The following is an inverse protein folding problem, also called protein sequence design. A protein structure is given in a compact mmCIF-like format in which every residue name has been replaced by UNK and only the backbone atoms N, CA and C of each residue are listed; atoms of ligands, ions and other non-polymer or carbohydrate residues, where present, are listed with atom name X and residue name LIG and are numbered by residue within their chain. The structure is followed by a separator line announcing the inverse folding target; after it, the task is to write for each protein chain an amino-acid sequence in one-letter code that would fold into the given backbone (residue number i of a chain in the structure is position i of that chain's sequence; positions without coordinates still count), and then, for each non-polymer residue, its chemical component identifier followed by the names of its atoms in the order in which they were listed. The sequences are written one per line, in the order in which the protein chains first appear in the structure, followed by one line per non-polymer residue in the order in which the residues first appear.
data_IF_377047281471
#
_entry.id   IF_377047281471
#
_cell.length_a   1.000
_cell.length_b   1.000
_cell.length_c   1.000
_cell.angle_alpha   90.00
_cell.angle_beta   90.00
_cell.angle_gamma   90.00
#
_symmetry.space_group_name_H-M   'P 1'
#
loop_
_entity.id
_entity.type
_entity.pdbx_description
1 polymer ?
#
# COMPACT_ATOMS: atom_id res chain seq x y z
N UNK A 1 18.37 19.79 1.24
CA UNK A 1 19.25 19.68 1.99
C UNK A 1 18.16 20.08 3.41
N UNK A 2 17.59 19.15 3.65
CA UNK A 2 16.61 19.09 5.26
C UNK A 2 17.20 18.32 6.42
N UNK A 3 17.43 19.57 7.37
CA UNK A 3 17.71 19.09 8.24
C UNK A 3 17.10 18.25 9.18
N UNK A 4 17.64 17.28 9.80
CA UNK A 4 17.25 16.33 10.60
C UNK A 4 17.13 16.78 12.04
N UNK A 5 15.52 16.76 12.09
CA UNK A 5 15.34 17.01 13.55
C UNK A 5 14.99 16.06 14.43
N UNK A 6 16.04 15.66 15.59
CA UNK A 6 15.78 14.94 16.88
C UNK A 6 14.32 15.22 17.01
N UNK A 7 13.93 13.74 17.82
CA UNK A 7 12.88 14.08 18.81
C UNK A 7 12.95 14.88 19.71
N UNK A 8 12.21 16.17 20.07
CA UNK A 8 12.12 16.78 21.03
C UNK A 8 10.66 16.22 22.25
N UNK A 9 11.60 15.76 23.30
CA UNK A 9 10.95 15.65 24.93
C UNK A 9 9.82 16.63 25.40
N UNK A 10 8.90 16.48 24.87
CA UNK A 10 7.83 17.42 25.79
C UNK A 10 7.78 17.61 27.14
N UNK A 11 8.16 17.97 28.10
CA UNK A 11 8.22 18.18 29.48
C UNK A 11 6.58 18.21 29.61
N UNK A 12 5.68 17.92 30.79
CA UNK A 12 4.68 18.05 31.05
C UNK A 12 4.59 18.35 32.74
N UNK A 13 4.32 19.53 33.43
CA UNK A 13 4.96 19.58 34.42
C UNK A 13 4.32 18.45 35.34
N UNK A 14 4.69 18.11 36.33
CA UNK A 14 4.21 17.11 37.39
C UNK A 14 3.77 17.71 38.37
N UNK A 15 2.51 17.30 38.84
CA UNK A 15 1.61 17.30 40.17
C UNK A 15 1.26 16.29 40.29
N UNK A 16 1.57 16.14 41.90
CA UNK A 16 1.51 14.49 42.70
C UNK A 16 1.48 13.45 41.99
N UNK A 17 2.37 12.89 42.88
CA UNK A 17 3.36 11.62 42.44
C UNK A 17 2.72 9.96 42.23
N UNK A 18 2.33 10.25 40.95
CA UNK A 18 2.42 9.26 39.89
C UNK A 18 4.04 9.23 39.31
N UNK A 19 4.95 8.32 38.94
CA UNK A 19 5.57 8.17 38.77
C UNK A 19 4.66 7.66 37.19
N UNK A 20 5.16 8.75 36.02
CA UNK A 20 4.47 8.55 34.62
C UNK A 20 5.67 7.90 33.71
N UNK A 21 5.42 6.28 34.23
CA UNK A 21 6.18 5.94 33.49
C UNK A 21 6.04 6.40 31.96
N UNK A 22 7.34 6.80 31.35
CA UNK A 22 7.55 6.99 30.36
C UNK A 22 7.19 5.95 29.42
N UNK A 23 6.51 5.54 28.76
CA UNK A 23 6.29 4.29 27.47
C UNK A 23 7.46 5.19 26.24
N UNK A 24 8.41 3.97 26.36
CA UNK A 24 9.54 4.14 25.33
C UNK A 24 8.47 3.99 23.76
N UNK A 25 9.08 4.62 22.82
CA UNK A 25 8.20 3.91 21.41
C UNK A 25 8.76 3.20 21.45
N UNK A 26 7.59 2.83 20.74
CA UNK A 26 7.72 1.38 19.95
C UNK A 26 9.12 1.02 18.94
N UNK A 27 9.41 2.35 18.22
CA UNK A 27 10.41 2.29 17.16
C UNK A 27 11.88 2.57 17.72
N UNK A 28 12.15 2.85 19.51
CA UNK A 28 13.23 2.99 19.99
C UNK A 28 14.08 1.48 20.47
N UNK A 29 15.19 1.61 20.14
CA UNK A 29 16.23 0.15 19.74
C UNK A 29 15.91 -0.90 19.00
N UNK A 30 14.98 -0.48 17.39
CA UNK A 30 14.37 -1.11 16.73
C UNK A 30 14.79 -0.30 15.35
N UNK A 31 16.28 -0.22 14.96
CA UNK A 31 16.75 0.28 14.06
C UNK A 31 15.88 0.07 12.94
N UNK A 32 15.45 -1.39 12.29
CA UNK A 32 14.83 -2.41 11.10
C UNK A 32 12.97 -1.52 10.98
N UNK A 33 12.78 -2.10 11.82
CA UNK A 33 11.33 -1.76 12.08
C UNK A 33 11.58 0.27 11.85
N UNK A 34 12.39 0.92 12.46
CA UNK A 34 11.83 2.72 12.05
C UNK A 34 12.49 2.75 10.83
N UNK A 35 13.23 1.87 9.89
CA UNK A 35 13.90 1.73 8.53
C UNK A 35 12.53 1.48 7.84
N UNK A 36 11.65 0.58 8.07
CA UNK A 36 10.23 0.45 7.32
C UNK A 36 9.05 1.67 7.33
N UNK A 37 9.29 2.50 8.95
CA UNK A 37 8.31 3.24 8.98
C UNK A 37 8.83 4.88 8.30
N UNK A 38 10.43 4.92 7.99
CA UNK A 38 10.85 5.74 7.47
C UNK A 38 10.76 5.67 5.33
N UNK A 39 10.64 4.45 5.06
CA UNK A 39 10.41 4.13 3.69
C UNK A 39 8.83 4.81 3.47
N UNK A 40 7.83 4.51 4.64
CA UNK A 40 6.20 4.88 4.52
C UNK A 40 6.01 5.98 4.72
N UNK A 41 6.87 6.93 5.71
CA UNK A 41 6.99 8.11 5.16
C UNK A 41 7.70 9.03 4.08
N UNK A 42 8.32 8.52 3.54
CA UNK A 42 9.27 8.92 1.99
C UNK A 42 8.38 8.87 0.88
N UNK A 43 7.82 7.58 0.68
CA UNK A 43 6.40 6.59 0.12
C UNK A 43 5.78 7.64 0.19
N UNK A 44 4.65 7.99 1.21
CA UNK A 44 3.25 8.79 1.39
C UNK A 44 3.80 10.49 1.00
N UNK A 45 5.14 10.99 1.06
CA UNK A 45 5.58 12.20 0.54
C UNK A 45 5.42 12.27 -1.07
N UNK A 46 5.77 11.24 -1.74
CA UNK A 46 5.61 10.89 -3.30
C UNK A 46 4.21 11.11 -3.46
N UNK A 47 3.81 10.40 -2.67
CA UNK A 47 1.93 10.15 -3.42
C UNK A 47 1.22 11.59 -2.80
N UNK A 48 1.56 12.41 -2.43
CA UNK A 48 1.31 13.91 -1.70
C UNK A 48 1.53 14.38 -2.71
N UNK A 49 3.31 14.24 -2.86
CA UNK A 49 3.48 15.12 -4.42
C UNK A 49 2.63 15.09 -5.57
N UNK A 50 2.97 13.45 -6.06
CA UNK A 50 2.28 13.40 -7.25
C UNK A 50 0.35 13.64 -7.11
N UNK A 51 0.03 14.08 -6.25
CA UNK A 51 -1.63 14.53 -5.95
C UNK A 51 -2.56 13.31 -6.11
N UNK A 52 -1.81 12.00 -6.03
CA UNK A 52 -2.16 10.89 -5.94
C UNK A 52 -3.23 10.90 -4.59
N UNK A 53 -2.59 11.26 -3.27
CA UNK A 53 -3.18 11.06 -1.79
C UNK A 53 -4.66 12.85 -1.12
N UNK A 54 -5.58 13.12 -2.03
CA UNK A 54 -6.20 14.24 -1.95
C UNK A 54 -6.56 13.97 -0.31
N UNK A 55 -6.91 15.14 0.48
CA UNK A 55 -7.41 15.28 1.67
C UNK A 55 -6.87 13.76 2.76
N UNK A 56 -7.77 12.53 2.78
CA UNK A 56 -7.84 11.95 3.84
C UNK A 56 -7.38 10.55 2.79
N UNK A 57 -7.59 10.16 1.19
CA UNK A 57 -7.34 9.38 0.37
C UNK A 57 -5.90 8.33 0.39
N UNK A 58 -5.95 7.08 -0.14
CA UNK A 58 -5.22 6.19 -0.05
C UNK A 58 -4.94 5.91 1.48
N UNK A 59 -4.32 4.73 1.35
CA UNK A 59 -4.64 3.78 2.73
C UNK A 59 -3.08 2.82 2.20
N UNK A 60 -2.28 2.60 3.52
CA UNK A 60 -1.06 1.80 3.32
C UNK A 60 -1.12 0.80 4.76
N UNK A 61 -0.88 -0.69 4.36
CA UNK A 61 -0.67 -1.17 5.52
C UNK A 61 0.64 -2.22 4.77
N UNK A 62 1.64 -2.08 5.87
CA UNK A 62 2.83 -2.83 5.98
C UNK A 62 3.06 -4.26 6.70
N UNK A 63 3.04 -5.43 6.41
CA UNK A 63 3.59 -6.77 7.37
C UNK A 63 5.26 -6.26 7.95
N UNK A 64 4.94 -5.74 9.30
CA UNK A 64 6.22 -5.65 10.22
C UNK A 64 6.55 -6.55 11.12
N UNK A 65 5.74 -7.72 11.08
CA UNK A 65 6.07 -8.72 12.26
C UNK A 65 7.49 -9.10 12.13
N UNK A 66 8.22 -9.29 11.35
CA UNK A 66 10.17 -9.45 11.31
C UNK A 66 10.66 -8.98 12.29
N UNK A 67 10.17 -7.56 12.34
CA UNK A 67 11.07 -6.58 13.37
C UNK A 67 10.08 -6.63 14.86
N UNK A 68 9.28 -7.11 15.05
CA UNK A 68 8.87 -7.31 16.35
C UNK A 68 9.64 -8.03 17.55
N UNK A 69 10.14 -8.08 18.26
CA UNK A 69 10.93 -8.50 19.35
C UNK A 69 9.66 -8.87 20.45
N UNK A 70 10.99 -9.69 21.57
CA UNK A 70 10.03 -10.33 22.99
C UNK A 70 9.14 -8.78 23.73
N UNK A 71 10.02 -7.70 23.73
CA UNK A 71 9.60 -6.63 24.53
C UNK A 71 8.28 -6.10 23.21
N UNK A 72 8.45 -5.99 22.19
CA UNK A 72 7.11 -5.61 21.25
C UNK A 72 5.74 -6.53 21.75
N UNK A 73 6.14 -7.98 21.40
CA UNK A 73 5.14 -9.11 21.93
C UNK A 73 4.44 -8.74 23.42
N UNK A 74 5.13 -8.32 24.24
CA UNK A 74 4.53 -8.22 25.54
C UNK A 74 4.16 -6.85 25.39
N UNK A 75 3.95 -6.11 24.57
CA UNK A 75 3.27 -4.80 25.02
C UNK A 75 2.07 -4.88 24.89
N UNK A 76 1.64 -3.82 26.10
CA UNK A 76 -0.07 -4.17 26.25
C UNK A 76 -0.63 -3.28 25.01
N UNK A 77 -2.22 -3.69 24.63
CA UNK A 77 -2.59 -3.01 23.48
C UNK A 77 -3.42 -1.58 24.73
N UNK A 78 -3.08 -0.86 23.72
CA UNK A 78 -3.48 0.47 24.08
C UNK A 78 -4.97 1.24 23.86
N UNK A 79 -5.73 0.13 22.97
CA UNK A 79 -7.08 0.36 22.74
C UNK A 79 -7.61 -0.97 23.03
N UNK A 80 -9.46 -0.52 22.92
CA UNK A 80 -9.72 -1.81 22.75
C UNK A 80 -9.67 -2.60 21.73
N UNK A 81 -9.93 -3.77 21.77
CA UNK A 81 -9.78 -4.71 20.78
C UNK A 81 -10.71 -4.35 19.68
N UNK A 82 -10.72 -4.59 18.44
CA UNK A 82 -11.30 -4.41 17.34
C UNK A 82 -11.96 -5.61 16.48
N UNK A 83 -12.88 -5.56 16.27
CA UNK A 83 -13.25 -6.45 15.12
C UNK A 83 -12.41 -6.57 13.51
N UNK A 84 -12.10 -7.00 12.83
CA UNK A 84 -11.81 -7.20 11.55
C UNK A 84 -12.79 -7.12 10.47
N UNK A 85 -13.82 -7.96 10.82
CA UNK A 85 -15.10 -8.52 10.03
C UNK A 85 -14.99 -9.90 9.31
N UNK A 86 -13.95 -10.66 9.25
CA UNK A 86 -13.58 -11.33 8.49
C UNK A 86 -12.22 -11.99 9.60
N UNK A 87 -12.36 -13.98 9.18
CA UNK A 87 -11.66 -14.63 9.93
C UNK A 87 -10.10 -14.68 8.93
N UNK A 88 -8.97 -14.08 9.47
CA UNK A 88 -7.93 -14.46 8.36
C UNK A 88 -6.86 -15.46 9.22
N UNK A 89 -6.87 -16.54 8.88
CA UNK A 89 -6.03 -17.38 9.51
C UNK A 89 -4.45 -17.59 9.62
N UNK A 90 -3.79 -17.19 8.50
CA UNK A 90 -2.20 -16.72 8.27
C UNK A 90 -1.90 -15.72 8.67
N UNK A 91 -2.63 -14.75 9.43
CA UNK A 91 -2.34 -13.50 10.01
C UNK A 91 -1.93 -13.29 11.63
N UNK A 92 -2.47 -14.85 12.36
CA UNK A 92 -2.59 -15.16 13.56
C UNK A 92 -1.05 -14.37 14.31
N UNK A 93 -1.29 -13.79 15.24
CA UNK A 93 -0.19 -13.11 15.81
C UNK A 93 1.06 -12.14 14.91
N UNK A 94 0.33 -11.73 13.61
CA UNK A 94 0.43 -10.90 12.84
C UNK A 94 0.93 -9.17 13.25
N UNK A 95 2.25 -8.72 12.59
CA UNK A 95 1.74 -7.28 13.18
C UNK A 95 1.90 -6.58 11.70
N UNK A 96 1.27 -4.89 12.02
CA UNK A 96 0.89 -4.58 10.82
C UNK A 96 1.15 -3.01 10.66
N UNK A 97 1.82 -2.66 10.20
CA UNK A 97 1.71 -0.85 10.24
C UNK A 97 0.33 -0.28 9.38
N UNK A 98 -0.26 0.42 10.06
CA UNK A 98 -1.31 0.61 9.12
C UNK A 98 -1.38 2.25 9.25
N UNK A 99 -1.82 2.91 8.15
CA UNK A 99 -2.43 4.35 8.17
C UNK A 99 -3.88 4.53 8.73
N UNK A 100 -3.37 5.49 9.65
CA UNK A 100 -4.86 5.99 10.67
C UNK A 100 -6.37 6.75 9.80
N UNK A 101 -7.23 6.19 10.25
CA UNK A 101 -8.29 6.88 9.39
C UNK A 101 -8.32 8.05 9.81
N UNK A 102 -8.89 8.50 8.69
CA UNK A 102 -8.76 10.51 8.45
C UNK A 102 -7.91 11.09 8.73
N UNK A 103 -6.88 9.91 8.50
CA UNK A 103 -5.34 10.82 8.52
C UNK A 103 -5.00 11.45 6.86
N UNK A 104 -3.74 11.97 6.46
CA UNK A 104 -3.58 12.63 5.46
C UNK A 104 -2.22 12.22 5.22
N UNK A 105 -2.19 11.80 4.28
CA UNK A 105 -0.48 10.93 3.49
C UNK A 105 0.51 12.25 4.15
N UNK A 106 0.21 13.58 3.44
CA UNK A 106 1.16 14.87 3.91
C UNK A 106 1.71 14.10 5.10
N UNK A 107 0.81 14.40 6.34
CA UNK A 107 0.87 14.42 7.63
C UNK A 107 1.46 13.00 8.17
N UNK A 108 1.38 12.16 7.19
CA UNK A 108 2.04 11.26 7.89
C UNK A 108 3.56 11.00 7.20
N UNK A 109 4.14 11.17 5.96
CA UNK A 109 4.85 11.78 5.40
C UNK A 109 6.14 12.25 6.65
N UNK A 110 4.86 13.28 8.12
CA UNK A 110 5.96 13.77 8.54
C UNK A 110 6.28 13.57 9.98
N UNK A 111 4.85 12.57 9.93
CA UNK A 111 5.04 12.38 11.54
C UNK A 111 4.58 10.92 11.48
N UNK A 112 4.84 9.68 10.82
CA UNK A 112 4.27 8.11 10.84
C UNK A 112 3.91 7.58 11.81
N UNK A 113 4.04 7.87 13.05
CA UNK A 113 3.80 7.09 14.51
C UNK A 113 2.67 8.08 15.15
N UNK A 114 2.37 9.01 14.69
CA UNK A 114 0.79 10.08 14.52
C UNK A 114 -0.01 10.13 14.19
N UNK A 115 0.28 9.47 12.46
CA UNK A 115 -0.64 9.25 11.73
C UNK A 115 -0.92 7.65 11.25
N UNK A 116 -0.27 6.78 12.12
CA UNK A 116 -0.35 5.46 11.63
C UNK A 116 -0.36 4.91 13.00
N UNK A 117 -0.62 3.53 13.42
CA UNK A 117 -0.12 2.64 14.24
C UNK A 117 0.72 1.25 13.61
N UNK A 118 0.46 0.68 14.72
CA UNK A 118 0.88 -0.74 14.67
C UNK A 118 0.01 -1.71 15.61
N UNK A 119 -0.60 -2.75 14.34
CA UNK A 119 -1.99 -3.34 15.10
C UNK A 119 -1.20 -4.54 15.00
N UNK A 120 -1.67 -5.59 16.14
CA UNK A 120 -1.51 -6.99 16.21
C UNK A 120 -2.68 -7.59 15.69
N UNK A 121 -2.50 -8.88 15.48
CA UNK A 121 -4.19 -9.86 15.13
C UNK A 121 -3.89 -10.83 16.20
N UNK A 122 -5.16 -10.94 17.02
CA UNK A 122 -5.23 -11.65 17.88
C UNK A 122 -5.40 -13.29 17.60
N UNK A 123 -5.67 -14.34 18.37
CA UNK A 123 -5.67 -15.49 18.30
C UNK A 123 -6.71 -16.13 17.74
N UNK A 124 -7.69 -15.42 17.32
CA UNK A 124 -9.45 -15.91 17.30
C UNK A 124 -8.96 -15.46 15.38
N UNK A 125 -7.68 -15.17 14.73
CA UNK A 125 -8.02 -14.43 13.52
C UNK A 125 -8.47 -13.58 13.30
N UNK A 126 -9.61 -12.95 13.35
CA UNK A 126 -11.00 -12.31 13.30
C UNK A 126 -11.01 -10.61 14.49
N UNK A 127 -9.60 -10.56 14.98
CA UNK A 127 -9.85 -9.29 15.85
C UNK A 127 -8.47 -8.55 16.03
N UNK A 128 -8.02 -7.39 16.12
CA UNK A 128 -7.33 -6.93 16.34
C UNK A 128 -7.16 -5.51 17.80
N UNK A 129 -5.67 -5.62 17.98
CA UNK A 129 -5.26 -4.77 19.11
C UNK A 129 -4.04 -3.65 18.40
N UNK A 130 -4.22 -2.40 19.25
CA UNK A 130 -3.31 -1.18 18.60
C UNK A 130 -1.63 -1.48 20.03
N UNK A 131 -0.78 -1.61 19.46
CA UNK A 131 0.15 -1.63 20.06
C UNK A 131 1.08 -0.53 20.22
N UNK A 132 0.57 0.21 19.14
CA UNK A 132 1.61 1.47 18.71
C UNK A 132 1.62 2.59 19.73
N UNK A 133 2.20 3.67 20.06
CA UNK A 133 2.77 4.74 20.78
C UNK A 133 1.54 5.69 21.37
N UNK A 134 0.61 5.99 20.15
CA UNK A 134 -0.63 6.63 20.27
C UNK A 134 -1.83 5.81 19.75
N UNK A 135 -2.98 5.81 19.98
CA UNK A 135 -3.75 4.73 19.91
C UNK A 135 -4.65 5.69 18.44
N UNK A 136 -3.97 5.57 17.56
CA UNK A 136 -4.85 6.12 15.91
C UNK A 136 -5.56 4.48 15.66
N UNK A 137 -6.25 4.70 15.35
CA UNK A 137 -7.24 3.85 14.33
C UNK A 137 -6.97 3.53 13.32
N UNK A 138 -6.80 2.50 12.82
CA UNK A 138 -6.36 2.13 11.42
C UNK A 138 -7.36 2.49 10.10
N UNK A 139 -7.15 2.62 8.93
CA UNK A 139 -8.50 3.07 8.46
C UNK A 139 -9.17 2.04 7.76
N UNK A 140 -10.70 2.70 7.35
CA UNK A 140 -11.59 1.66 7.23
C UNK A 140 -11.74 0.32 6.33
N UNK A 141 -10.37 0.66 5.65
CA UNK A 141 -9.85 -0.54 4.64
C UNK A 141 -8.84 -1.55 4.60
N UNK A 142 -8.98 -1.07 6.35
CA UNK A 142 -7.64 -2.35 6.72
C UNK A 142 -8.12 -3.89 6.30
N UNK A 143 -9.88 -4.02 6.59
CA UNK A 143 -10.34 -5.22 6.15
C UNK A 143 -9.91 -6.26 4.52
N UNK A 144 -9.91 -5.00 4.11
CA UNK A 144 -9.54 -5.57 2.16
C UNK A 144 -7.85 -5.72 2.25
N UNK A 145 -7.09 -4.61 3.06
CA UNK A 145 -5.76 -5.25 3.14
C UNK A 145 -5.15 -6.20 4.17
N UNK A 146 -6.05 -6.54 4.68
CA UNK A 146 -5.39 -7.61 5.59
C UNK A 146 -5.57 -8.83 4.76
N UNK A 147 -7.12 -8.89 4.31
CA UNK A 147 -7.30 -10.30 3.12
C UNK A 147 -6.34 -10.31 2.03
N UNK A 148 -5.56 -9.59 1.57
CA UNK A 148 -4.63 -9.64 0.69
C UNK A 148 -3.45 -10.01 1.29
N UNK A 149 -3.29 -9.58 2.53
CA UNK A 149 -1.82 -9.71 3.16
C UNK A 149 -1.94 -11.74 3.76
N UNK A 150 -3.32 -11.55 3.98
CA UNK A 150 -3.78 -13.30 4.20
C UNK A 150 -3.26 -14.11 3.23
N UNK A 151 -3.88 -13.65 1.96
CA UNK A 151 -3.57 -14.49 0.44
C UNK A 151 -2.09 -14.75 0.44
N UNK A 152 -1.45 -13.19 0.52
CA UNK A 152 -0.29 -13.02 -0.04
C UNK A 152 1.00 -14.34 0.73
N UNK A 153 0.41 -14.71 2.42
CA UNK A 153 0.81 -15.07 3.18
C UNK A 153 1.13 -16.94 2.86
N UNK A 154 -0.24 -16.70 3.06
CA UNK A 154 -1.01 -18.26 2.34
C UNK A 154 -0.04 -18.94 1.22
N UNK A 155 -0.16 -18.38 -0.19
CA UNK A 155 0.91 -18.39 -1.11
C UNK A 155 1.99 -18.47 -0.99
N UNK A 156 3.03 -18.46 -0.15
CA UNK A 156 4.12 -17.88 0.21
C UNK A 156 4.92 -17.32 -0.07
N UNK A 157 4.06 -15.95 -0.67
CA UNK A 157 4.78 -14.31 -0.82
C UNK A 157 5.37 -13.88 -0.22
N UNK A 158 6.78 -13.37 -0.57
CA UNK A 158 7.28 -12.65 -0.07
C UNK A 158 6.98 -10.97 0.22
N UNK A 159 5.70 -10.97 -0.69
CA UNK A 159 5.19 -9.31 -0.21
C UNK A 159 4.77 -8.79 0.98
N UNK A 160 4.86 -7.88 1.13
CA UNK A 160 4.86 -7.25 2.59
C UNK A 160 3.75 -5.96 2.62
N UNK A 161 3.57 -5.48 1.79
CA UNK A 161 2.86 -4.07 2.11
C UNK A 161 1.99 -4.36 0.81
N UNK A 162 0.97 -3.62 0.79
CA UNK A 162 -0.20 -3.19 0.39
C UNK A 162 -0.58 -1.32 0.20
N UNK A 163 -0.49 -1.24 -0.81
CA UNK A 163 -0.78 0.83 -0.90
C UNK A 163 -2.27 0.74 -1.80
N UNK A 164 -2.93 1.44 -1.27
CA UNK A 164 -3.85 1.96 -1.97
C UNK A 164 -3.67 3.69 -2.24
N UNK A 165 -3.94 4.14 -3.47
CA UNK A 165 -3.99 4.98 -4.12
C UNK A 165 -4.84 5.85 -4.66
N UNK A 166 -4.91 7.12 -5.32
CA UNK A 166 -5.70 7.55 -6.16
C UNK A 166 -4.64 8.26 -7.46
N UNK A 167 -3.93 7.50 -7.99
CA UNK A 167 -3.25 8.41 -9.93
C UNK A 167 -4.50 8.67 -10.65
N UNK A 168 -4.08 9.97 -10.89
CA UNK A 168 -4.73 10.91 -11.66
C UNK A 168 -5.15 10.07 -12.81
N UNK A 169 -4.27 9.44 -13.45
CA UNK A 169 -3.86 8.72 -15.13
C UNK A 169 -4.72 7.76 -15.11
N UNK A 170 -4.39 6.80 -14.44
CA UNK A 170 -5.02 5.41 -14.33
C UNK A 170 -6.42 5.98 -14.19
N UNK A 171 -7.04 6.45 -13.25
CA UNK A 171 -8.49 6.71 -12.63
C UNK A 171 -8.96 7.53 -14.13
N UNK A 172 -8.65 8.69 -14.28
CA UNK A 172 -9.01 9.00 -15.79
C UNK A 172 -9.08 7.64 -16.94
N UNK A 173 -8.20 7.03 -16.98
CA UNK A 173 -7.98 5.59 -18.53
C UNK A 173 -9.96 4.99 -17.61
N UNK A 174 -9.83 4.85 -16.84
CA UNK A 174 -10.76 3.74 -16.36
C UNK A 174 -12.32 4.33 -16.76
N UNK A 175 -12.41 5.79 -17.10
CA UNK A 175 -13.51 6.44 -17.24
C UNK A 175 -13.55 6.24 -19.22
N UNK A 176 -13.04 5.39 -19.50
CA UNK A 176 -13.01 4.81 -20.69
C UNK A 176 -13.40 3.50 -21.17
N UNK A 177 -14.55 3.06 -21.55
CA UNK A 177 -15.14 1.66 -22.01
C UNK A 177 -14.09 0.81 -22.25
N UNK A 178 -13.01 1.20 -23.22
CA UNK A 178 -12.23 0.95 -24.24
C UNK A 178 -11.24 -0.14 -23.35
N UNK A 179 -11.01 0.57 -21.96
CA UNK A 179 -9.76 -0.39 -21.30
C UNK A 179 -10.16 -0.62 -20.22
N UNK A 180 -11.94 -1.07 -20.21
CA UNK A 180 -12.12 -2.00 -19.06
C UNK A 180 -12.09 -3.50 -19.03
N UNK A 181 -11.87 -3.79 -21.16
CA UNK A 181 -12.35 -4.69 -21.71
C UNK A 181 -10.87 -5.23 -21.81
N UNK A 182 -10.99 -6.80 -21.25
CA UNK A 182 -10.00 -7.62 -21.25
C UNK A 182 -8.68 -7.49 -20.54
N UNK A 183 -7.30 -7.33 -21.56
CA UNK A 183 -6.05 -6.59 -21.20
C UNK A 183 -5.79 -5.66 -21.81
N UNK A 184 -6.56 -4.93 -22.40
CA UNK A 184 -6.38 -3.99 -23.08
C UNK A 184 -5.67 -2.59 -23.21
N UNK A 185 -6.26 -2.53 -21.32
CA UNK A 185 -5.73 -1.31 -20.46
C UNK A 185 -4.18 -1.73 -20.51
N UNK A 186 -3.45 -2.76 -20.11
CA UNK A 186 -2.74 -3.61 -20.02
C UNK A 186 -1.50 -3.68 -21.11
N UNK A 187 -2.47 -4.06 -21.95
CA UNK A 187 -1.75 -4.05 -23.73
C UNK A 187 -1.27 -2.51 -24.21
N UNK A 188 -2.02 -1.29 -23.75
CA UNK A 188 -1.67 0.13 -23.85
C UNK A 188 -0.46 0.34 -23.30
N UNK A 189 -0.57 0.05 -21.80
CA UNK A 189 0.27 0.87 -21.29
C UNK A 189 1.44 0.02 -21.22
N UNK A 190 1.84 -1.39 -21.63
CA UNK A 190 3.02 -1.93 -21.38
C UNK A 190 3.68 -1.69 -23.16
N UNK A 191 2.69 -0.93 -24.03
CA UNK A 191 3.49 -0.28 -25.72
C UNK A 191 3.91 1.07 -25.07
N UNK A 192 3.38 1.47 -24.76
CA UNK A 192 4.40 3.16 -24.36
C UNK A 192 5.64 3.45 -23.96
N UNK A 193 5.96 2.27 -23.01
CA UNK A 193 7.60 2.48 -22.85
C UNK A 193 7.91 0.91 -22.35
N UNK A 194 9.26 0.41 -22.71
CA UNK A 194 9.99 -0.48 -22.24
C UNK A 194 10.12 -1.14 -20.42
N UNK A 195 9.81 -0.22 -19.95
CA UNK A 195 9.96 -0.26 -18.21
C UNK A 195 8.90 -0.01 -18.09
N UNK A 196 7.17 0.20 -18.12
CA UNK A 196 6.61 -0.74 -18.25
C UNK A 196 6.16 -2.04 -17.92
N UNK A 197 6.57 -2.58 -19.04
CA UNK A 197 6.57 -3.70 -18.99
C UNK A 197 8.08 -4.94 -18.16
N UNK A 198 8.85 -4.45 -18.16
CA UNK A 198 9.96 -4.33 -17.45
C UNK A 198 9.31 -4.49 -15.48
N UNK A 199 8.66 -3.53 -15.08
CA UNK A 199 8.77 -2.80 -13.65
C UNK A 199 7.44 -3.53 -13.28
N UNK A 200 6.22 -3.65 -14.32
CA UNK A 200 4.96 -4.08 -13.71
C UNK A 200 4.85 -5.43 -14.78
N UNK A 201 5.20 -6.28 -15.07
CA UNK A 201 5.50 -7.53 -15.95
C UNK A 201 3.58 -8.30 -15.89
N UNK A 202 3.26 -8.32 -14.69
CA UNK A 202 2.09 -8.63 -14.52
C UNK A 202 0.81 -7.78 -15.08
N UNK A 203 1.33 -6.76 -15.29
CA UNK A 203 -0.27 -5.69 -16.06
C UNK A 203 -0.73 -4.85 -14.73
N UNK A 204 -1.98 -4.92 -15.40
CA UNK A 204 -3.01 -3.82 -14.32
C UNK A 204 -4.34 -4.90 -14.30
N UNK A 205 -4.71 -5.20 -13.22
CA UNK A 205 -6.14 -5.84 -13.04
C UNK A 205 -7.11 -4.95 -13.22
N UNK A 206 -8.61 -5.31 -13.64
CA UNK A 206 -9.35 -4.19 -13.77
C UNK A 206 -10.50 -4.79 -12.72
N UNK A 207 -11.09 -4.00 -11.79
CA UNK A 207 -12.19 -4.42 -10.88
C UNK A 207 -13.43 -3.16 -11.30
N UNK A 208 -14.42 -3.65 -11.52
CA UNK A 208 -15.58 -2.98 -12.53
C UNK A 208 -15.83 -1.88 -10.75
N UNK A 209 -16.81 -0.49 -10.70
CA UNK A 209 -17.22 -0.32 -9.98
C UNK A 209 -18.06 -0.86 -8.75
N UNK A 210 -17.44 -0.61 -7.93
CA UNK A 210 -17.57 -1.03 -6.13
C UNK A 210 -17.36 -0.04 -5.12
N UNK A 211 -19.09 -0.28 -4.44
CA UNK A 211 -19.17 0.76 -2.89
C UNK A 211 -17.41 0.28 -2.50
N UNK A 212 -16.81 1.88 -2.19
CA UNK A 212 -15.62 1.79 -0.81
C UNK A 212 -15.56 1.26 0.13
N UNK A 213 -14.70 0.38 0.73
CA UNK A 213 -14.58 -0.46 1.93
C UNK A 213 -15.93 -2.02 2.02
N UNK A 214 -16.59 -2.07 0.90
CA UNK A 214 -17.14 -3.33 0.36
C UNK A 214 -16.79 -4.18 0.51
N UNK A 215 -17.68 -5.71 1.44
CA UNK A 215 -16.81 -7.09 0.69
C UNK A 215 -17.05 -7.42 -0.23
N UNK A 216 -17.49 -7.10 -0.90
CA UNK A 216 -17.94 -7.73 -2.59
C UNK A 216 -16.22 -6.76 -3.24
N UNK A 217 -16.46 -5.38 -3.04
CA UNK A 217 -14.92 -4.83 -3.82
C UNK A 217 -13.92 -5.74 -3.03
N UNK A 218 -13.59 -5.81 -1.92
CA UNK A 218 -12.56 -6.65 -1.38
C UNK A 218 -12.00 -8.22 -2.11
N UNK A 219 -13.24 -9.11 -1.88
CA UNK A 219 -13.50 -9.63 -3.10
C UNK A 219 -13.22 -9.95 -4.34
N UNK A 220 -13.48 -9.12 -5.06
CA UNK A 220 -13.35 -8.69 -6.35
C UNK A 220 -11.63 -8.23 -6.76
N UNK A 221 -11.25 -7.61 -5.36
CA UNK A 221 -10.26 -7.32 -5.46
C UNK A 221 -8.69 -8.14 -5.62
N UNK A 222 -9.13 -9.23 -4.74
CA UNK A 222 -8.54 -10.38 -3.75
C UNK A 222 -8.57 -11.29 -5.19
N UNK A 223 -9.28 -11.38 -6.33
CA UNK A 223 -9.73 -12.24 -7.42
C UNK A 223 -8.42 -11.96 -8.25
N UNK A 224 -8.27 -9.99 -8.62
CA UNK A 224 -7.65 -9.96 -9.59
C UNK A 224 -6.15 -9.71 -8.79
N UNK A 225 -5.88 -9.74 -7.97
CA UNK A 225 -4.34 -9.64 -7.27
C UNK A 225 -3.76 -11.47 -7.31
N UNK A 226 -4.84 -11.93 -7.35
CA UNK A 226 -4.80 -13.76 -7.60
C UNK A 226 -3.53 -13.59 -8.58
N UNK A 227 -3.76 -12.37 -10.52
CA UNK A 227 -2.53 -12.42 -11.27
C UNK A 227 -2.03 -11.14 -11.62
N UNK A 228 -2.30 -10.51 -10.97
CA UNK A 228 -1.77 -8.43 -11.01
C UNK A 228 -1.49 -8.17 -9.67
N UNK A 229 0.13 -7.56 -9.65
CA UNK A 229 0.20 -6.87 -8.62
C UNK A 229 -0.28 -5.00 -8.18
N UNK A 230 -0.86 -4.99 -9.26
CA UNK A 230 -1.44 -4.09 -9.46
C UNK A 230 -2.87 -4.21 -9.84
N UNK A 231 -4.39 -3.27 -9.24
CA UNK A 231 -5.29 -3.62 -9.45
C UNK A 231 -5.94 -1.87 -9.54
N UNK A 232 -6.76 -1.96 -10.77
CA UNK A 232 -7.42 -0.83 -10.57
C UNK A 232 -9.36 -0.94 -10.23
N UNK A 233 -9.45 -0.09 -9.28
CA UNK A 233 -10.71 -0.12 -9.21
C UNK A 233 -11.20 1.18 -9.84
N UNK A 234 -12.39 0.65 -11.03
CA UNK A 234 -13.06 1.29 -11.85
C UNK A 234 -13.14 3.03 -11.18
N UNK A 235 -12.98 4.29 -11.59
CA UNK A 235 -13.44 5.51 -11.33
C UNK A 235 -13.52 5.62 -9.81
N UNK A 236 -11.91 4.73 -9.25
CA UNK A 236 -11.62 5.53 -7.87
C UNK A 236 -10.39 5.41 -7.53
N UNK A 237 -9.33 4.54 -7.72
CA UNK A 237 -8.06 4.47 -7.82
C UNK A 237 -7.43 2.71 -7.67
N UNK A 238 -6.01 2.68 -7.74
CA UNK A 238 -5.17 1.55 -7.27
C UNK A 238 -5.20 1.04 -5.87
N UNK A 239 -5.10 -0.04 -6.03
CA UNK A 239 -4.78 -1.12 -5.06
C UNK A 239 -3.56 -1.87 -5.44
N UNK A 240 -1.94 -1.85 -5.24
CA UNK A 240 -1.11 -2.33 -5.37
C UNK A 240 -0.39 -3.00 -4.04
N UNK A 241 0.25 -4.51 -4.56
CA UNK A 241 1.25 -5.27 -3.60
C UNK A 241 2.48 -5.37 -4.19
N UNK A 242 3.25 -5.42 -3.27
CA UNK A 242 4.80 -5.96 -3.10
C UNK A 242 5.74 -5.83 -2.35
N UNK A 243 6.77 -6.11 -2.25
CA UNK A 243 7.43 -7.01 -1.45
C UNK A 243 7.86 -5.68 -0.07
N UNK A 244 8.03 -3.99 -0.61
CA UNK A 244 8.05 -3.50 0.50
C UNK A 244 7.14 -2.16 -0.04
N UNK A 245 6.94 -1.20 1.00
CA UNK A 245 6.14 -0.12 0.19
C UNK A 245 6.55 0.70 -1.10
N UNK A 246 7.79 0.83 -1.00
CA UNK A 246 8.19 1.30 -2.21
C UNK A 246 8.00 0.99 -3.68
N UNK A 247 8.54 -0.67 -3.47
CA UNK A 247 8.18 -1.45 -4.60
C UNK A 247 6.77 -1.82 -5.53
N UNK A 248 5.76 -1.39 -4.19
CA UNK A 248 4.46 -1.12 -4.47
C UNK A 248 4.42 -0.15 -4.99
N UNK A 249 4.56 1.37 -4.67
CA UNK A 249 4.34 2.60 -5.09
C UNK A 249 5.45 2.10 -6.48
N UNK A 250 6.15 1.99 -7.07
CA UNK A 250 7.19 1.77 -8.25
C UNK A 250 6.38 1.47 -9.38
N UNK A 251 5.68 -0.18 -8.65
CA UNK A 251 4.78 -0.59 -9.87
C UNK A 251 3.44 0.09 -10.40
N UNK A 252 2.76 1.26 -9.61
CA UNK A 252 1.86 2.00 -10.04
C UNK A 252 2.39 3.27 -10.22
N UNK A 253 3.99 3.68 -10.52
CA UNK A 253 4.58 5.18 -10.79
C UNK A 253 4.85 4.71 -12.49
N UNK A 254 5.12 3.84 -12.39
CA UNK A 254 5.88 3.05 -13.95
C UNK A 254 4.47 2.85 -14.88
N UNK A 255 3.12 2.82 -14.30
CA UNK A 255 1.74 2.54 -15.11
C UNK A 255 1.39 3.91 -15.56
N UNK A 256 1.77 4.88 -14.09
CA UNK A 256 1.35 5.90 -14.48
C UNK A 256 2.03 6.70 -15.53
N UNK A 257 3.20 6.37 -15.14
CA UNK A 257 4.19 7.34 -16.11
C UNK A 257 3.34 7.25 -17.97
N UNK A 258 3.47 5.52 -18.06
CA UNK A 258 2.84 4.98 -19.19
C UNK A 258 1.67 5.69 -19.67
N UNK A 259 0.88 6.09 -18.71
CA UNK A 259 -0.74 6.45 -19.17
C UNK A 259 -0.68 7.56 -19.67
N UNK A 260 0.24 8.72 -18.69
CA UNK A 260 1.16 10.35 -18.94
C UNK A 260 1.04 9.94 -20.40
N UNK A 261 2.03 9.54 -20.90
CA UNK A 261 2.54 9.05 -22.57
C UNK A 261 1.35 9.22 -23.33
N UNK A 262 0.37 8.41 -22.66
CA UNK A 262 -0.52 7.96 -23.94
C UNK A 262 -1.43 8.89 -23.87
N UNK A 263 -1.88 9.66 -23.04
CA UNK A 263 -2.61 10.84 -23.07
C UNK A 263 -1.80 12.14 -23.41
N UNK A 264 -0.44 11.99 -23.61
CA UNK A 264 0.29 13.24 -23.90
C UNK A 264 0.48 13.12 -25.63
N UNK A 265 0.26 11.81 -25.72
CA UNK A 265 0.11 11.24 -27.38
C UNK A 265 -1.03 11.52 -28.38
N UNK A 266 -2.27 11.19 -27.42
CA UNK A 266 -3.79 11.47 -28.02
C UNK A 266 -3.61 12.96 -27.88
N UNK A 267 -3.06 14.16 -26.99
CA UNK A 267 -3.62 15.14 -26.96
C UNK A 267 -2.82 16.16 -28.27
N UNK A 268 -2.36 15.26 -28.95
CA UNK A 268 -1.24 15.68 -30.43
C UNK A 268 -2.43 15.06 -31.15
N UNK A 269 -3.45 14.51 -31.40
CA UNK A 269 -4.40 14.36 -32.40
C UNK A 269 -4.42 13.03 -32.36
N UNK A 270 -3.94 11.71 -32.59
CA UNK A 270 -3.38 11.07 -33.37
C UNK A 270 -3.04 9.68 -32.11
N UNK A 271 -4.14 8.83 -32.64
CA UNK A 271 -3.50 7.40 -31.56
C UNK A 271 -2.19 7.16 -31.31
N UNK A 272 -1.75 6.53 -30.82
CA UNK A 272 -0.58 6.30 -30.00
C UNK A 272 -0.13 5.12 -31.08
N UNK A 273 0.97 4.69 -31.99
CA UNK A 273 1.14 3.42 -32.74
C UNK A 273 1.32 2.27 -30.88
N UNK A 274 2.60 2.70 -30.35
CA UNK A 274 3.07 2.11 -29.38
C UNK A 274 4.31 0.97 -29.84
N UNK A 275 4.93 0.19 -28.91
CA UNK A 275 5.95 -0.86 -29.47
C UNK A 275 4.36 -1.80 -30.14
N UNK A 276 5.48 -2.75 -30.88
CA UNK A 276 4.85 -3.78 -31.51
C UNK A 276 4.66 -5.18 -30.73
N UNK A 277 3.60 -5.73 -31.04
CA UNK A 277 3.88 -7.49 -29.95
C UNK A 277 5.05 -7.98 -30.05
N UNK A 278 5.89 -8.05 -31.38
CA UNK A 278 7.67 -8.53 -31.51
C UNK A 278 8.08 -7.31 -30.64
N UNK A 279 8.40 -6.51 -30.59
CA UNK A 279 9.27 -5.62 -29.48
C UNK A 279 8.65 -6.00 -28.48
N UNK A 280 7.52 -6.01 -27.82
CA UNK A 280 7.47 -5.84 -26.46
C UNK A 280 7.85 -7.44 -26.00
N UNK A 281 7.67 -8.63 -27.03
CA UNK A 281 8.33 -9.91 -26.65
C UNK A 281 9.76 -10.63 -26.78
N UNK A 282 10.31 -9.27 -27.63
CA UNK A 282 11.89 -9.38 -27.39
C UNK A 282 12.05 -8.83 -26.32
N UNK A 283 11.82 -7.67 -25.44
CA UNK A 283 12.05 -7.46 -24.13
C UNK A 283 11.78 -8.44 -23.42
N UNK A 284 10.70 -8.75 -22.92
CA UNK A 284 10.13 -9.94 -22.24
C UNK A 284 11.49 -11.60 -22.34
N UNK A 285 11.54 -11.60 -23.82
CA UNK A 285 12.89 -12.75 -23.66
C UNK A 285 13.75 -12.38 -23.29
N UNK A 286 14.65 -11.16 -23.91
CA UNK A 286 15.80 -10.45 -23.25
C UNK A 286 16.02 -10.04 -21.67
N UNK A 287 15.13 -9.65 -21.15
CA UNK A 287 15.04 -9.44 -19.46
C UNK A 287 14.38 -10.73 -18.72
N UNK A 288 13.98 -11.86 -19.78
CA UNK A 288 13.55 -12.91 -18.28
C UNK A 288 12.26 -12.39 -17.83
N UNK A 289 11.15 -11.48 -17.87
CA UNK A 289 10.31 -10.80 -17.60
C UNK A 289 9.60 -12.47 -16.61
N UNK A 290 9.22 -11.95 -15.79
CA UNK A 290 8.47 -12.74 -14.54
C UNK A 290 6.68 -13.26 -14.96
N UNK A 291 6.03 -14.95 -15.40
CA UNK A 291 4.85 -14.27 -15.47
C UNK A 291 4.00 -14.83 -14.36
N UNK A 292 4.65 -14.51 -13.66
CA UNK A 292 3.97 -14.60 -11.71
C UNK A 292 4.72 -14.12 -10.95
N UNK A 293 4.52 -13.45 -10.01
CA UNK A 293 4.68 -13.19 -8.90
C UNK A 293 5.88 -13.93 -8.01
N UNK A 294 7.01 -13.04 -8.21
CA UNK A 294 8.65 -13.93 -7.85
C UNK A 294 8.19 -14.14 -6.10
N UNK A 295 8.75 -15.23 -6.30
CA UNK A 295 8.76 -15.84 -4.54
C UNK A 295 7.37 -16.51 -4.05
#
# INVERSE_FOLDING_TARGET
MFPHHVGLSRHIPIVGGLRTLIMKSILEGRPGLEAVVNQIAEVTGYLWQKGWAERNGGNITVNVTEFMDEECKAMPAIAPVKQIGMVLPQLKGKYFYCKGTGKRMRDLARWPMQNGSIVRICDDCASYEIIADEPVMPTSELPTHLALQNYLLETGSCYKATLHTHPIELVAMSHIQRFLKGDEMTRVLWSMIPETLAFAPLGIGIVPYGLPSSVELAEATLEKIKKHDVVLWEKHGTVAVGQDIMDAFDQTDVLCKAANIYMCARNMGSEPDGMTAEAMKEVQDVFNLPKTRPC
#
